data_IF_827954388212
#
_entry.id   IF_827954388212
#
_cell.length_a   1.000
_cell.length_b   1.000
_cell.length_c   1.000
_cell.angle_alpha   90.00
_cell.angle_beta   90.00
_cell.angle_gamma   90.00
#
_symmetry.space_group_name_H-M   'P 1'
#
loop_
_entity.id
_entity.type
_entity.pdbx_description
1 polymer ?
#
# COMPACT_ATOMS: atom_id res chain seq x y z
N UNK A 1 -16.74 5.68 -13.41
CA UNK A 1 -17.50 5.23 -12.25
C UNK A 1 -16.50 3.72 -11.68
N UNK A 2 -15.65 3.78 -10.20
CA UNK A 2 -15.10 3.06 -9.78
C UNK A 2 -16.92 1.78 -9.42
N UNK A 3 -16.04 0.44 -10.02
CA UNK A 3 -16.85 -0.80 -9.75
C UNK A 3 -16.97 -0.90 -7.93
N UNK A 4 -18.23 -1.21 -6.79
CA UNK A 4 -17.49 -0.97 -5.65
C UNK A 4 -17.30 -2.82 -5.82
N UNK A 5 -16.23 -3.25 -6.05
CA UNK A 5 -15.61 -4.65 -6.05
C UNK A 5 -15.55 -5.40 -4.15
N UNK A 6 -15.85 -4.64 -3.40
CA UNK A 6 -16.16 -5.08 -1.99
C UNK A 6 -17.44 -4.48 -1.48
N UNK A 7 -18.21 -5.44 -1.31
CA UNK A 7 -19.51 -5.59 -0.62
C UNK A 7 -19.57 -5.27 0.79
N UNK A 8 -20.57 -4.85 1.37
CA UNK A 8 -20.62 -4.64 2.85
C UNK A 8 -20.28 -5.74 3.51
N UNK A 9 -20.74 -7.35 3.66
CA UNK A 9 -20.23 -8.23 4.27
C UNK A 9 -18.41 -8.38 4.03
N UNK A 10 -17.91 -8.08 3.10
CA UNK A 10 -16.49 -8.20 3.25
C UNK A 10 -15.98 -7.43 4.50
N UNK A 11 -16.06 -6.35 4.25
CA UNK A 11 -16.11 -5.21 5.83
C UNK A 11 -16.04 -6.19 7.14
N UNK A 12 -17.39 -6.37 6.68
CA UNK A 12 -18.11 -6.96 8.46
C UNK A 12 -16.82 -8.27 8.50
N UNK A 13 -16.94 -9.63 7.74
CA UNK A 13 -15.73 -10.42 8.31
C UNK A 13 -14.77 -10.04 8.28
N UNK A 14 -13.88 -9.00 7.14
CA UNK A 14 -12.53 -8.68 7.82
C UNK A 14 -12.92 -7.81 9.51
N UNK A 15 -13.49 -7.30 9.60
CA UNK A 15 -13.74 -7.03 11.33
C UNK A 15 -13.87 -8.08 11.96
N UNK A 16 -14.56 -8.72 11.96
CA UNK A 16 -14.51 -9.86 12.67
C UNK A 16 -13.46 -11.14 12.85
N UNK A 17 -13.41 -11.31 11.99
CA UNK A 17 -11.80 -11.93 12.00
C UNK A 17 -10.46 -11.44 12.50
N UNK A 18 -10.71 -10.41 12.21
CA UNK A 18 -8.46 -9.43 11.74
C UNK A 18 -8.45 -8.72 13.14
N UNK A 19 -10.17 -8.76 13.86
CA UNK A 19 -9.76 -7.20 15.16
C UNK A 19 -8.69 -6.47 15.75
N UNK A 20 -7.55 -7.29 16.09
CA UNK A 20 -6.36 -6.88 16.96
C UNK A 20 -5.73 -6.83 15.40
N UNK A 21 -5.95 -6.32 14.28
CA UNK A 21 -4.62 -6.45 13.04
C UNK A 21 -5.19 -5.33 12.32
N UNK A 22 -6.29 -4.75 12.65
CA UNK A 22 -6.95 -3.60 11.59
C UNK A 22 -6.88 -2.62 12.38
N UNK A 23 -6.57 -1.15 11.62
CA UNK A 23 -6.06 0.37 11.57
C UNK A 23 -6.91 0.88 10.53
N UNK A 24 -8.58 1.67 11.48
CA UNK A 24 -9.08 2.33 10.81
C UNK A 24 -8.34 4.15 10.51
N UNK A 25 -8.76 4.53 9.79
CA UNK A 25 -8.00 6.47 10.24
C UNK A 25 -9.05 6.58 9.56
N UNK A 26 -9.76 8.02 10.42
CA UNK A 26 -11.26 8.23 9.97
C UNK A 26 -10.63 10.01 9.90
N UNK A 27 -11.44 10.61 9.45
CA UNK A 27 -11.37 11.93 9.01
C UNK A 27 -12.80 12.38 9.78
N UNK A 28 -12.93 13.73 10.26
CA UNK A 28 -14.11 14.25 10.43
C UNK A 28 -14.39 15.99 9.96
N UNK A 29 -15.46 16.32 9.41
CA UNK A 29 -15.21 17.36 9.75
C UNK A 29 -16.86 17.90 9.99
N UNK A 30 -16.29 18.64 11.01
CA UNK A 30 -18.26 19.13 11.54
C UNK A 30 -18.59 17.93 12.64
N UNK A 31 -18.06 17.20 12.72
CA UNK A 31 -18.98 16.58 13.51
C UNK A 31 -18.73 14.81 12.58
N UNK A 32 -18.75 15.00 11.18
CA UNK A 32 -19.01 13.97 10.11
C UNK A 32 -18.17 13.43 9.60
N UNK A 33 -18.49 12.08 9.66
CA UNK A 33 -16.85 11.42 8.88
C UNK A 33 -17.15 11.46 7.71
N UNK A 34 -15.76 12.17 6.78
CA UNK A 34 -16.15 12.34 5.43
C UNK A 34 -15.26 11.55 5.06
N UNK A 35 -14.13 11.15 5.28
CA UNK A 35 -13.17 10.14 5.23
C UNK A 35 -12.56 8.86 5.66
N UNK A 36 -11.97 7.72 4.95
CA UNK A 36 -11.50 6.62 5.81
C UNK A 36 -10.43 6.20 5.50
N UNK A 37 -9.17 5.37 5.83
CA UNK A 37 -8.57 4.70 5.58
C UNK A 37 -8.48 3.45 5.89
N UNK A 38 -8.18 1.94 5.46
CA UNK A 38 -8.25 0.75 6.11
C UNK A 38 -6.51 0.09 5.54
N UNK A 39 -5.50 -0.01 7.06
CA UNK A 39 -4.76 -0.47 7.23
C UNK A 39 -4.93 -2.00 7.89
N UNK A 40 -3.56 -3.07 7.67
CA UNK A 40 -3.56 -3.72 8.39
C UNK A 40 -2.31 -3.90 9.16
N UNK A 41 -2.48 -4.40 10.21
CA UNK A 41 -1.24 -4.70 11.22
C UNK A 41 -0.98 -6.27 11.15
N UNK A 42 0.55 -5.91 11.18
CA UNK A 42 1.26 -6.83 12.20
C UNK A 42 2.11 -6.58 13.21
N UNK A 43 2.83 -7.27 13.78
CA UNK A 43 4.14 -6.79 14.58
C UNK A 43 5.31 -6.15 14.54
N UNK A 44 5.57 -6.03 13.16
CA UNK A 44 6.16 -5.10 12.24
C UNK A 44 6.04 -4.11 11.09
N UNK A 45 5.01 -4.87 10.78
CA UNK A 45 4.28 -4.06 9.37
C UNK A 45 2.73 -3.39 9.38
N UNK A 46 3.00 -1.92 9.18
CA UNK A 46 1.34 -1.70 8.78
C UNK A 46 1.14 -1.41 7.48
N UNK A 47 0.52 -2.18 6.97
CA UNK A 47 -0.38 -2.20 5.58
C UNK A 47 -1.30 -1.61 5.18
N UNK A 48 -0.94 -0.04 4.72
CA UNK A 48 -2.10 0.82 3.76
C UNK A 48 -3.04 -0.25 2.56
N UNK A 49 -4.02 -0.29 2.68
CA UNK A 49 -5.11 -1.08 1.91
C UNK A 49 -5.66 -0.71 1.12
N UNK A 50 -7.47 0.53 2.09
CA UNK A 50 -7.83 0.82 0.83
C UNK A 50 -8.42 2.15 1.32
N UNK A 51 -8.66 3.44 0.57
CA UNK A 51 -9.11 4.57 0.94
C UNK A 51 -10.41 4.79 0.30
N UNK A 52 -10.99 5.60 0.79
CA UNK A 52 -12.41 6.08 0.52
C UNK A 52 -12.44 7.72 0.92
N UNK A 53 -13.17 8.20 0.41
CA UNK A 53 -14.08 9.85 1.14
C UNK A 53 -15.11 10.20 0.31
N UNK A 54 -16.25 10.43 0.86
CA UNK A 54 -17.16 11.08 0.55
C UNK A 54 -17.18 12.20 -0.95
N UNK A 55 -16.43 13.52 -0.57
CA UNK A 55 -15.93 14.26 -1.49
C UNK A 55 -14.80 14.46 -1.56
N UNK A 56 -14.09 15.44 -2.56
CA UNK A 56 -12.91 15.78 -2.73
C UNK A 56 -12.55 16.60 -1.63
N UNK A 57 -11.66 16.30 -0.74
CA UNK A 57 -10.66 17.07 0.30
C UNK A 57 -9.67 17.59 -0.12
N UNK A 58 -8.54 18.48 -0.58
CA UNK A 58 -7.41 18.95 -0.84
C UNK A 58 -6.28 18.37 0.29
N UNK A 59 -5.40 17.77 -0.59
CA UNK A 59 -4.26 16.58 0.64
C UNK A 59 -4.75 15.78 1.76
N UNK A 60 -6.05 15.63 1.69
CA UNK A 60 -7.06 14.56 2.81
C UNK A 60 -6.17 12.74 2.26
N UNK A 61 -6.17 12.88 1.41
CA UNK A 61 -5.51 11.65 0.93
C UNK A 61 -3.89 11.27 1.08
N UNK A 62 -3.34 12.08 1.62
CA UNK A 62 -1.72 12.18 1.51
C UNK A 62 -1.76 11.83 3.16
N UNK A 63 -2.31 12.90 4.03
CA UNK A 63 -2.52 13.25 5.30
C UNK A 63 -3.25 11.63 6.08
N UNK A 64 -4.12 11.02 5.63
CA UNK A 64 -4.42 9.72 6.06
C UNK A 64 -4.06 8.44 5.72
N UNK A 65 -3.42 8.20 4.78
CA UNK A 65 -2.86 7.44 3.56
C UNK A 65 -1.41 7.22 4.50
N UNK A 66 -0.36 8.65 4.36
CA UNK A 66 0.71 8.33 4.77
C UNK A 66 1.12 8.97 5.93
N UNK A 67 0.95 10.05 6.07
CA UNK A 67 1.16 10.94 7.46
C UNK A 67 0.80 10.32 8.72
N UNK A 68 -0.75 10.59 8.44
CA UNK A 68 -1.09 9.55 10.12
C UNK A 68 -0.89 8.17 10.18
N UNK A 69 -0.60 7.06 8.80
CA UNK A 69 0.51 6.05 8.69
C UNK A 69 1.77 5.96 10.06
N UNK A 70 2.89 6.84 9.25
CA UNK A 70 3.90 6.91 9.71
C UNK A 70 3.51 7.08 11.19
N UNK A 71 2.47 8.14 11.45
CA UNK A 71 3.00 8.77 12.90
C UNK A 71 1.95 7.52 14.08
N UNK A 72 1.58 7.20 13.30
CA UNK A 72 0.67 5.67 14.22
C UNK A 72 1.89 4.47 14.14
N UNK A 73 2.48 4.61 13.27
CA UNK A 73 3.44 3.45 13.49
C UNK A 73 5.01 4.09 14.48
N UNK A 74 5.55 4.95 14.45
CA UNK A 74 6.11 5.91 14.50
C UNK A 74 5.68 6.26 17.04
N UNK A 75 4.53 6.15 17.23
CA UNK A 75 3.76 6.03 18.18
C UNK A 75 3.52 4.30 18.68
N UNK A 76 3.43 3.46 17.90
CA UNK A 76 3.17 2.18 18.53
C UNK A 76 4.94 1.08 18.01
N UNK A 77 5.92 1.80 17.87
CA UNK A 77 7.24 1.21 17.29
C UNK A 77 6.96 -0.06 16.25
N UNK A 78 6.38 0.44 15.67
CA UNK A 78 6.19 -0.03 14.13
C UNK A 78 7.39 -0.04 13.32
N UNK A 79 8.02 -1.64 12.79
CA UNK A 79 9.07 -0.99 11.97
C UNK A 79 8.80 -0.21 10.43
N UNK A 80 7.79 -0.85 10.13
CA UNK A 80 7.68 -0.70 8.33
C UNK A 80 6.34 -0.28 8.16
N UNK A 81 6.00 0.79 7.30
CA UNK A 81 4.89 1.38 6.70
C UNK A 81 4.93 0.76 5.43
N UNK A 82 4.37 0.23 5.03
CA UNK A 82 3.99 -0.52 2.87
C UNK A 82 3.03 0.30 3.25
N UNK A 83 2.80 1.57 2.00
CA UNK A 83 1.72 2.06 0.67
C UNK A 83 1.33 1.26 0.08
N UNK A 84 1.52 0.24 -0.51
CA UNK A 84 1.73 -0.51 -1.73
C UNK A 84 2.14 -0.46 -2.74
N UNK A 85 1.98 -0.86 -4.16
CA UNK A 85 2.64 -0.60 -5.49
C UNK A 85 2.09 1.02 -5.74
N UNK A 86 2.53 1.27 -6.89
CA UNK A 86 2.66 2.55 -8.05
C UNK A 86 2.55 3.69 -6.71
N UNK A 87 3.46 4.81 -7.75
CA UNK A 87 3.06 6.13 -7.27
C UNK A 87 4.27 6.61 -6.64
N UNK A 88 5.28 7.27 -7.96
CA UNK A 88 6.59 8.72 -7.33
C UNK A 88 6.46 9.40 -6.38
N UNK A 89 4.98 9.66 -6.35
CA UNK A 89 4.52 10.71 -5.09
C UNK A 89 5.04 10.14 -3.94
N UNK A 90 5.30 8.75 -3.44
CA UNK A 90 5.52 8.27 -2.79
C UNK A 90 6.95 8.30 -1.98
N UNK A 91 8.00 8.74 -2.68
CA UNK A 91 9.11 8.39 -3.27
C UNK A 91 9.75 10.13 -2.26
N UNK A 92 8.74 11.11 -2.53
CA UNK A 92 9.26 12.32 -1.75
C UNK A 92 8.37 12.62 -0.45
N UNK A 93 7.95 11.33 0.42
CA UNK A 93 7.55 11.45 1.23
C UNK A 93 8.31 9.96 2.14
N UNK A 94 9.08 9.83 1.41
CA UNK A 94 10.67 9.01 2.39
C UNK A 94 10.25 7.17 2.08
N UNK A 95 9.01 7.26 1.50
CA UNK A 95 8.44 5.76 1.20
C UNK A 95 9.64 4.93 0.02
N UNK A 96 10.72 4.40 0.45
CA UNK A 96 11.76 3.32 -0.01
C UNK A 96 10.97 2.55 -1.11
N UNK A 97 11.49 1.89 -2.54
CA UNK A 97 11.28 1.14 -3.06
C UNK A 97 11.75 -0.25 -2.39
N UNK A 98 10.59 -1.02 -2.43
CA UNK A 98 10.90 -2.54 -1.78
C UNK A 98 10.85 -3.83 -2.76
N UNK A 99 11.76 -4.61 -3.07
CA UNK A 99 11.38 -5.80 -4.11
C UNK A 99 10.22 -6.32 -3.01
N UNK A 100 8.96 -7.14 -4.23
CA UNK A 100 8.29 -8.22 -3.95
C UNK A 100 8.61 -9.10 -4.98
N UNK A 101 7.63 -10.31 -4.33
CA UNK A 101 8.01 -11.43 -4.89
C UNK A 101 6.35 -11.81 -5.08
N UNK A 102 6.22 -12.42 -6.44
CA UNK A 102 4.81 -13.67 -6.72
C UNK A 102 5.66 -14.91 -7.27
N UNK A 103 4.36 -15.59 -6.96
CA UNK A 103 4.42 -16.89 -7.62
C UNK A 103 3.31 -17.14 -8.56
N UNK A 104 3.20 -17.82 -10.06
CA UNK A 104 2.36 -18.49 -10.71
C UNK A 104 2.85 -19.68 -10.92
N UNK A 105 1.75 -20.34 -11.18
CA UNK A 105 1.56 -21.29 -11.86
C UNK A 105 0.85 -21.27 -13.57
N UNK A 106 1.47 -21.92 -14.50
CA UNK A 106 0.62 -21.54 -15.69
C UNK A 106 0.75 -23.18 -16.39
N UNK A 107 0.10 -23.50 -16.53
CA UNK A 107 0.12 -25.45 -17.44
C UNK A 107 0.16 -25.27 -18.63
N UNK A 108 0.40 -24.35 -19.47
CA UNK A 108 0.96 -24.18 -20.84
C UNK A 108 2.03 -24.43 -20.79
N UNK A 109 3.24 -25.29 -21.39
CA UNK A 109 4.38 -24.99 -21.53
C UNK A 109 5.51 -24.25 -22.08
N UNK A 110 4.45 -24.07 -23.01
CA UNK A 110 5.22 -23.16 -24.01
C UNK A 110 5.09 -21.71 -23.57
N UNK A 111 3.72 -21.66 -22.86
CA UNK A 111 3.66 -20.20 -22.15
C UNK A 111 4.02 -20.24 -21.46
N UNK A 112 4.44 -20.67 -20.28
CA UNK A 112 5.10 -20.60 -19.45
C UNK A 112 7.11 -20.45 -20.06
N UNK A 113 6.97 -21.36 -20.35
CA UNK A 113 8.84 -21.27 -21.23
C UNK A 113 8.86 -19.58 -21.72
N UNK A 114 7.62 -18.69 -22.54
CA UNK A 114 8.07 -17.60 -22.86
C UNK A 114 7.31 -16.08 -21.99
N UNK A 115 7.07 -16.61 -20.67
CA UNK A 115 6.89 -15.45 -19.32
C UNK A 115 8.20 -16.26 -18.69
N UNK A 116 8.82 -16.75 -18.63
CA UNK A 116 10.08 -16.99 -18.00
C UNK A 116 10.66 -16.25 -18.66
N UNK A 117 11.30 -16.25 -20.12
CA UNK A 117 12.46 -15.46 -20.99
C UNK A 117 11.98 -13.96 -20.50
N UNK A 118 10.81 -13.47 -20.24
CA UNK A 118 10.63 -12.37 -20.57
C UNK A 118 10.84 -11.77 -18.53
N UNK A 119 10.20 -12.69 -18.14
CA UNK A 119 10.99 -12.20 -16.22
C UNK A 119 12.12 -12.18 -16.00
N UNK A 120 13.11 -12.74 -16.42
CA UNK A 120 14.36 -12.95 -16.85
C UNK A 120 14.80 -11.44 -17.02
N UNK A 121 14.43 -10.68 -17.77
CA UNK A 121 14.77 -9.82 -18.97
C UNK A 121 13.92 -8.15 -17.57
N UNK A 122 12.97 -8.72 -17.60
CA UNK A 122 12.63 -7.70 -16.51
C UNK A 122 12.88 -7.48 -15.24
N UNK A 123 13.59 -8.62 -14.72
CA UNK A 123 14.32 -8.55 -13.11
C UNK A 123 15.33 -7.91 -13.47
N UNK A 124 16.39 -7.89 -13.94
CA UNK A 124 17.25 -6.64 -14.59
C UNK A 124 17.19 -5.27 -14.38
N UNK A 125 15.58 -4.74 -15.50
CA UNK A 125 15.50 -3.89 -15.54
C UNK A 125 14.78 -3.04 -14.55
N UNK A 126 14.09 -3.86 -13.40
CA UNK A 126 13.41 -4.02 -12.23
C UNK A 126 14.81 -3.36 -11.12
N UNK A 127 16.09 -4.23 -11.20
CA UNK A 127 16.54 -4.15 -10.28
C UNK A 127 17.63 -2.66 -10.46
N UNK A 128 17.84 -2.16 -11.63
CA UNK A 128 18.17 -0.94 -12.73
C UNK A 128 16.97 -0.04 -12.11
N UNK A 129 16.06 0.37 -12.30
CA UNK A 129 15.12 1.28 -11.86
C UNK A 129 14.75 1.20 -10.29
N UNK A 130 14.90 0.53 -9.10
CA UNK A 130 14.93 0.57 -8.03
C UNK A 130 16.08 1.22 -7.68
N UNK A 131 17.76 1.21 -8.26
CA UNK A 131 18.52 1.64 -8.18
C UNK A 131 17.98 3.41 -8.27
N UNK A 132 18.07 3.48 -9.27
CA UNK A 132 17.45 4.89 -9.53
C UNK A 132 16.36 5.37 -8.75
N UNK A 133 15.33 5.04 -8.40
CA UNK A 133 14.53 5.55 -7.52
C UNK A 133 15.23 5.50 -6.29
N UNK A 134 15.90 4.93 -5.33
CA UNK A 134 16.60 4.79 -3.99
C UNK A 134 17.72 6.37 -4.19
N UNK A 135 17.97 6.60 -5.66
CA UNK A 135 19.42 8.02 -5.54
C UNK A 135 18.12 9.64 -5.36
N UNK A 136 16.68 9.15 -5.82
CA UNK A 136 15.81 10.20 -5.93
C UNK A 136 15.20 10.31 -4.24
N UNK A 137 15.34 9.49 -3.28
CA UNK A 137 15.03 9.79 -2.18
C UNK A 137 15.60 10.88 -1.24
N UNK A 138 14.32 11.23 -0.40
CA UNK A 138 14.64 12.83 0.21
C UNK A 138 15.73 12.51 1.28
N UNK A 139 16.11 11.49 2.11
CA UNK A 139 16.62 11.10 2.85
C UNK A 139 18.27 10.53 2.22
N UNK A 140 18.98 11.32 2.50
CA UNK A 140 20.85 11.00 2.22
C UNK A 140 20.81 9.62 3.77
N UNK A 141 21.23 8.28 3.24
CA UNK A 141 21.98 7.75 3.48
C UNK A 141 23.76 7.98 4.34
#
# INVERSE_FOLDING_TARGET
>A
MGFNVFKKEFFMNILSNFKNKILLMIAYQDDTKVASALNFLSKTHLYGRLWGSKFEVPYLHFELCYYQAIDYAIANNIKYVEAGAQGEHKLSRGYLPQKTWSAHWIKEKDFSSAINKFLNEESKMINHHKKDLEALGPYKS
#
